data_IF_181265094324
#
_entry.id   IF_181265094324
#
_cell.length_a   1.000
_cell.length_b   1.000
_cell.length_c   1.000
_cell.angle_alpha   90.00
_cell.angle_beta   90.00
_cell.angle_gamma   90.00
#
_symmetry.space_group_name_H-M   'P 1'
#
loop_
_entity.id
_entity.type
_entity.pdbx_description
1 polymer ?
#
# COMPACT_ATOMS: atom_id res chain seq x y z
N UNK A 1 12.82 -32.27 6.71
CA UNK A 1 13.43 -30.94 6.34
C UNK A 1 12.93 -30.32 6.48
N UNK A 2 13.65 -29.47 8.12
CA UNK A 2 13.13 -28.26 8.22
C UNK A 2 13.80 -27.23 7.12
N UNK A 3 12.78 -26.90 6.50
CA UNK A 3 13.26 -25.34 5.79
C UNK A 3 13.44 -23.89 6.50
N UNK A 4 14.93 -24.08 6.69
CA UNK A 4 15.48 -22.89 7.16
C UNK A 4 15.33 -21.87 6.23
N UNK A 5 14.22 -21.19 7.21
CA UNK A 5 13.40 -19.78 6.57
C UNK A 5 14.60 -18.71 7.10
N UNK A 6 15.89 -18.58 6.37
CA UNK A 6 16.74 -17.87 6.21
C UNK A 6 16.40 -15.96 6.86
N UNK A 7 16.44 -15.87 8.27
CA UNK A 7 15.94 -14.66 8.87
C UNK A 7 17.13 -13.65 8.24
N UNK A 8 16.96 -13.95 6.99
CA UNK A 8 18.41 -12.36 6.79
C UNK A 8 17.13 -11.12 6.96
N UNK A 9 17.39 -9.88 7.43
CA UNK A 9 16.70 -9.07 7.34
C UNK A 9 17.31 -8.30 6.18
N UNK A 10 15.98 -7.93 5.28
CA UNK A 10 16.00 -7.23 3.56
C UNK A 10 16.60 -6.04 3.88
N UNK A 11 17.73 -5.78 2.94
CA UNK A 11 18.20 -4.09 2.96
C UNK A 11 16.83 -3.26 2.47
N UNK A 12 17.20 -1.87 2.68
CA UNK A 12 16.14 -1.10 1.98
C UNK A 12 15.61 -1.34 0.79
N UNK A 13 16.49 -1.45 -0.07
CA UNK A 13 16.64 -2.03 -1.64
C UNK A 13 15.94 -2.87 -1.79
N UNK A 14 16.32 -4.34 -1.23
CA UNK A 14 15.40 -5.24 -1.41
C UNK A 14 13.64 -4.91 -1.04
N UNK A 15 13.32 -4.51 -0.18
CA UNK A 15 12.37 -3.83 0.43
C UNK A 15 11.67 -2.93 -0.20
N UNK A 16 12.32 -2.13 -1.26
CA UNK A 16 11.49 -1.35 -1.72
C UNK A 16 11.15 -2.09 -3.27
N UNK A 17 11.68 -3.29 -3.53
CA UNK A 17 11.69 -3.64 -5.07
C UNK A 17 10.76 -4.71 -4.55
N UNK A 18 10.77 -5.20 -3.15
CA UNK A 18 9.47 -6.37 -3.22
C UNK A 18 8.25 -5.23 -2.66
N UNK A 19 8.17 -4.41 -2.59
CA UNK A 19 7.15 -3.07 -2.32
C UNK A 19 6.16 -3.17 -3.77
N UNK A 20 6.98 -2.89 -4.79
CA UNK A 20 6.72 -2.04 -6.15
C UNK A 20 6.09 -3.57 -6.84
N UNK A 21 7.01 -4.83 -6.50
CA UNK A 21 6.60 -6.21 -7.07
C UNK A 21 5.02 -6.16 -6.74
N UNK A 22 5.08 -6.27 -5.24
CA UNK A 22 3.73 -6.60 -4.75
C UNK A 22 2.70 -5.28 -5.44
N UNK A 23 3.24 -4.05 -5.25
CA UNK A 23 2.21 -3.00 -5.67
C UNK A 23 1.46 -3.26 -7.30
N UNK A 24 2.59 -3.98 -7.84
CA UNK A 24 2.46 -3.86 -9.68
C UNK A 24 1.42 -4.90 -9.42
N UNK A 25 1.10 -6.00 -9.10
CA UNK A 25 0.26 -7.20 -8.61
C UNK A 25 -1.56 -6.90 -8.62
N UNK A 26 -1.27 -5.75 -7.38
CA UNK A 26 -2.34 -5.12 -7.15
C UNK A 26 -3.19 -3.97 -7.89
N UNK A 27 -2.67 -3.43 -9.14
CA UNK A 27 -2.80 -2.73 -10.13
C UNK A 27 -2.46 -3.04 -11.38
N UNK A 28 -2.45 -4.59 -11.66
CA UNK A 28 -2.89 -5.21 -12.19
C UNK A 28 -4.15 -5.72 -12.23
N UNK A 29 -4.55 -6.27 -11.14
CA UNK A 29 -5.92 -6.17 -10.81
C UNK A 29 -6.91 -5.37 -10.95
N UNK A 30 -6.07 -4.25 -10.31
CA UNK A 30 -7.18 -3.09 -10.41
C UNK A 30 -7.52 -2.93 -12.10
N UNK A 31 -6.46 -2.39 -12.88
CA UNK A 31 -6.58 -2.52 -14.49
C UNK A 31 -7.67 -3.65 -14.79
N UNK A 32 -7.52 -5.10 -14.90
CA UNK A 32 -8.64 -5.74 -15.14
C UNK A 32 -10.23 -5.71 -14.55
N UNK A 33 -10.34 -5.08 -13.45
CA UNK A 33 -11.46 -4.69 -12.68
C UNK A 33 -12.11 -3.46 -13.64
N UNK A 34 -10.98 -2.37 -14.18
CA UNK A 34 -11.63 -1.48 -14.63
C UNK A 34 -12.09 -1.16 -15.74
N UNK A 35 -11.61 -2.81 -16.77
CA UNK A 35 -12.71 -3.04 -18.01
C UNK A 35 -14.43 -3.71 -17.71
N UNK A 36 -14.37 -3.51 -16.04
CA UNK A 36 -15.43 -4.26 -15.80
C UNK A 36 -16.54 -2.88 -15.12
N UNK A 37 -16.00 -1.98 -14.36
CA UNK A 37 -16.51 -1.53 -13.28
C UNK A 37 -15.61 0.38 -13.56
N UNK A 38 -16.61 1.27 -13.70
CA UNK A 38 -15.66 2.84 -13.59
C UNK A 38 -14.36 2.36 -12.74
N UNK A 39 -13.24 3.28 -12.78
CA UNK A 39 -11.86 3.31 -12.61
C UNK A 39 -12.28 4.26 -10.97
N UNK A 40 -13.26 5.38 -11.01
CA UNK A 40 -13.31 5.85 -9.57
C UNK A 40 -13.99 4.57 -8.21
N UNK A 41 -14.79 4.23 -9.33
CA UNK A 41 -15.47 2.71 -8.30
C UNK A 41 -14.39 1.47 -7.88
N UNK A 42 -13.25 1.23 -8.83
CA UNK A 42 -12.00 0.82 -8.14
C UNK A 42 -11.47 0.93 -7.59
N UNK A 43 -10.60 2.64 -7.64
CA UNK A 43 -10.16 3.09 -7.04
C UNK A 43 -10.57 3.23 -5.45
N UNK A 44 -12.09 3.29 -4.96
CA UNK A 44 -12.86 3.39 -4.22
C UNK A 44 -12.45 1.80 -3.53
N UNK A 45 -13.02 0.86 -4.47
CA UNK A 45 -12.78 -0.26 -4.02
C UNK A 45 -11.11 -0.79 -3.41
N UNK A 46 -10.05 -0.14 -3.98
CA UNK A 46 -8.72 -0.48 -3.48
C UNK A 46 -8.47 0.20 -2.37
N UNK A 47 -9.27 1.38 -1.86
CA UNK A 47 -8.84 1.87 -0.73
C UNK A 47 -9.49 1.23 0.56
N UNK A 48 -10.94 0.23 -0.06
CA UNK A 48 -11.36 0.14 0.99
C UNK A 48 -10.85 -1.25 1.33
N UNK A 49 -9.99 -1.82 0.29
CA UNK A 49 -9.56 -3.44 -0.19
C UNK A 49 -8.48 -3.30 1.16
N UNK A 50 -7.37 -2.14 0.77
CA UNK A 50 -6.40 -1.52 1.66
C UNK A 50 -6.58 -1.81 2.92
N UNK A 51 -7.46 -0.40 3.28
CA UNK A 51 -7.89 -0.78 4.86
C UNK A 51 -8.20 -1.53 5.45
N UNK A 52 -8.90 -2.90 4.95
CA UNK A 52 -9.39 -3.88 5.40
C UNK A 52 -7.84 -4.68 5.47
N UNK A 53 -7.21 -4.84 5.18
CA UNK A 53 -5.83 -5.83 5.10
C UNK A 53 -4.63 -4.67 5.96
N UNK A 54 -4.88 -3.66 6.14
CA UNK A 54 -4.16 -2.82 7.37
C UNK A 54 -4.82 -3.18 8.51
N UNK A 55 -5.97 -3.24 8.96
CA UNK A 55 -6.67 -3.45 9.54
C UNK A 55 -6.61 -4.75 10.41
N UNK A 56 -6.09 -6.10 9.30
CA UNK A 56 -6.28 -7.61 9.61
C UNK A 56 -4.44 -7.45 10.38
N UNK A 57 -3.84 -6.90 9.56
CA UNK A 57 -2.27 -6.54 9.88
C UNK A 57 -1.90 -5.94 11.42
N UNK A 58 -2.58 -4.92 12.16
CA UNK A 58 -2.91 -4.55 13.17
C UNK A 58 -3.39 -5.61 14.20
N UNK A 59 -4.27 -6.10 13.73
CA UNK A 59 -4.86 -6.91 14.25
C UNK A 59 -4.15 -8.10 14.78
N UNK A 60 -3.38 -8.76 13.88
CA UNK A 60 -2.35 -10.02 14.01
C UNK A 60 -1.36 -9.78 14.79
N UNK A 61 -0.97 -8.14 15.25
CA UNK A 61 -0.09 -8.60 16.08
C UNK A 61 -0.11 -7.84 17.65
N UNK A 62 -1.16 -7.99 17.54
CA UNK A 62 -1.94 -7.07 19.36
C UNK A 62 -2.30 -8.98 19.84
N UNK A 63 -1.74 -8.96 20.88
CA UNK A 63 -1.99 -10.31 21.93
C UNK A 63 -3.25 -10.10 22.51
N UNK A 64 -4.26 -8.83 23.11
CA UNK A 64 -5.14 -8.90 23.38
C UNK A 64 -5.93 -7.52 23.16
N UNK A 65 -7.45 -7.85 23.38
CA UNK A 65 -7.97 -6.34 23.28
C UNK A 65 -7.72 -5.18 23.70
N UNK A 66 -6.80 -5.28 24.70
CA UNK A 66 -5.94 -3.87 25.43
C UNK A 66 -4.82 -3.18 24.29
N UNK A 67 -3.66 -4.20 23.89
CA UNK A 67 -2.89 -4.10 23.55
C UNK A 67 -3.34 -3.36 21.70
N UNK A 68 -4.45 -4.00 21.53
CA UNK A 68 -4.93 -4.04 20.27
C UNK A 68 -5.89 -2.46 20.62
N UNK A 69 -6.41 -1.66 21.31
CA UNK A 69 -6.81 -0.46 21.44
C UNK A 69 -5.69 0.75 21.76
N UNK A 70 -4.76 0.16 22.28
CA UNK A 70 -3.24 1.20 22.24
C UNK A 70 -2.89 1.57 21.17
N UNK A 71 -2.56 0.05 19.81
CA UNK A 71 -2.06 0.23 18.96
C UNK A 71 -3.09 1.02 17.82
N UNK A 72 -4.63 0.37 17.93
CA UNK A 72 -5.17 1.37 17.23
C UNK A 72 -4.97 3.19 16.64
N UNK A 73 -4.55 3.54 17.84
CA UNK A 73 -4.80 4.73 17.55
C UNK A 73 -3.40 5.42 16.42
N UNK A 74 -2.26 4.61 16.83
CA UNK A 74 -0.86 4.59 15.96
C UNK A 74 -0.87 3.96 15.00
N UNK A 75 -1.98 3.28 14.36
CA UNK A 75 -1.96 2.44 13.40
C UNK A 75 -2.15 2.84 12.27
N UNK A 76 -3.17 4.08 12.69
CA UNK A 76 -4.26 5.10 11.99
C UNK A 76 -3.24 5.95 11.62
N UNK A 77 -2.24 6.77 12.52
CA UNK A 77 -1.53 7.96 12.20
C UNK A 77 -0.55 7.22 11.28
N UNK A 78 -0.09 6.39 11.57
CA UNK A 78 1.08 5.09 10.79
C UNK A 78 0.49 5.62 9.40
N UNK A 79 -0.70 4.52 9.08
CA UNK A 79 -1.30 4.37 7.87
C UNK A 79 -1.47 5.69 6.95
N UNK A 80 -2.46 6.26 7.48
CA UNK A 80 -2.57 7.28 6.48
C UNK A 80 -1.53 8.43 6.47
N UNK A 81 -0.54 8.74 7.35
CA UNK A 81 0.55 9.41 7.43
C UNK A 81 1.23 8.52 5.59
N UNK A 82 1.69 7.27 5.71
CA UNK A 82 2.38 6.52 4.87
C UNK A 82 1.29 7.00 3.32
N UNK A 83 0.24 6.79 3.10
CA UNK A 83 -0.38 6.37 2.66
C UNK A 83 -0.31 8.32 1.85
N UNK A 84 -0.63 8.96 2.81
CA UNK A 84 -0.11 10.63 2.07
C UNK A 84 0.64 11.01 1.17
N UNK A 85 1.63 10.41 2.08
CA UNK A 85 3.11 10.74 1.18
C UNK A 85 3.17 9.80 0.27
N UNK A 86 3.09 9.07 -0.09
CA UNK A 86 3.09 7.87 -1.57
C UNK A 86 2.46 8.67 -2.35
N UNK A 87 1.01 9.54 -1.81
CA UNK A 87 -0.34 9.97 -2.97
C UNK A 87 0.11 11.00 -3.20
N UNK A 88 0.85 12.15 -2.50
CA UNK A 88 1.48 13.47 -3.09
C UNK A 88 2.51 12.91 -3.86
N UNK A 89 3.29 11.85 -3.60
CA UNK A 89 4.55 11.70 -4.88
C UNK A 89 4.28 11.60 -6.27
N UNK A 90 3.30 10.56 -6.01
CA UNK A 90 2.27 10.34 -7.54
C UNK A 90 1.71 11.08 -8.41
N UNK A 91 1.25 11.73 -7.41
CA UNK A 91 0.10 13.25 -7.91
C UNK A 91 1.44 14.02 -8.44
N UNK A 92 2.54 14.69 -7.82
CA UNK A 92 3.61 15.49 -8.22
C UNK A 92 4.52 14.93 -9.42
N UNK A 93 4.46 13.65 -9.71
CA UNK A 93 5.02 12.46 -10.64
C UNK A 93 3.76 13.42 -12.15
N UNK A 94 2.81 13.10 -11.91
CA UNK A 94 2.03 13.57 -13.20
C UNK A 94 2.17 14.68 -12.97
N UNK A 95 1.97 15.83 -12.15
CA UNK A 95 2.41 17.78 -12.35
C UNK A 95 3.67 17.35 -13.39
N UNK A 96 4.80 16.93 -13.08
CA UNK A 96 6.34 17.28 -13.79
C UNK A 96 6.02 17.06 -15.05
N UNK A 97 5.05 15.66 -15.01
CA UNK A 97 5.02 14.84 -16.52
C UNK A 97 4.21 15.71 -17.14
N UNK A 98 3.16 17.25 -16.74
CA UNK A 98 2.26 17.87 -17.45
C UNK A 98 3.10 19.08 -17.85
N UNK A 99 4.26 19.50 -16.84
CA UNK A 99 4.73 20.34 -17.40
C UNK A 99 5.97 20.02 -18.39
N UNK A 100 6.41 18.79 -18.61
CA UNK A 100 7.09 18.20 -19.95
C UNK A 100 6.94 18.21 -21.01
N UNK A 101 5.53 17.51 -20.84
CA UNK A 101 4.47 17.64 -22.26
C UNK A 101 4.08 19.09 -22.76
N UNK A 102 3.59 20.15 -22.34
CA UNK A 102 3.71 21.54 -22.69
C UNK A 102 4.85 22.20 -22.87
N UNK A 103 6.18 21.53 -23.52
CA UNK A 103 7.87 22.12 -23.79
C UNK A 103 7.67 21.35 -24.46
N UNK A 104 7.51 20.07 -25.05
CA UNK A 104 7.64 19.37 -26.41
C UNK A 104 6.61 19.25 -27.56
#
# INVERSE_FOLDING_TARGET
>A
MSDDVSTEELSDEELDVQLREVADKFIDLANQQAQRFHKENVSQGMMYGTARFNAFVVASHADDVLAYDEDRDRAIEYFVGQYRQMLISNLDDYRGSFEDLKYA
#
